data_IF_236951682402
#
_entry.id   IF_236951682402
#
_cell.length_a   1.000
_cell.length_b   1.000
_cell.length_c   1.000
_cell.angle_alpha   90.00
_cell.angle_beta   90.00
_cell.angle_gamma   90.00
#
_symmetry.space_group_name_H-M   'P 1'
#
loop_
_entity.id
_entity.type
_entity.pdbx_description
1 polymer ?
#
# COMPACT_ATOMS: atom_id res chain seq x y z
N UNK A 1 17.48 -25.39 0.89
CA UNK A 1 17.47 -24.25 0.29
C UNK A 1 18.24 -24.07 -1.25
N UNK A 2 17.38 -23.33 -1.72
CA UNK A 2 17.63 -22.86 -2.82
C UNK A 2 18.24 -21.38 -3.46
N UNK A 3 18.83 -20.72 -4.03
CA UNK A 3 19.13 -19.26 -4.32
C UNK A 3 18.96 -18.92 -5.64
N UNK A 4 18.72 -17.83 -6.66
CA UNK A 4 18.49 -17.55 -7.61
C UNK A 4 18.59 -15.83 -7.75
N UNK A 5 19.14 -15.41 -8.80
CA UNK A 5 19.22 -13.98 -9.06
C UNK A 5 17.92 -13.37 -9.82
N UNK A 6 17.01 -12.26 -9.06
CA UNK A 6 15.76 -12.18 -9.36
C UNK A 6 15.59 -11.61 -11.05
N UNK A 7 14.99 -12.02 -11.93
CA UNK A 7 15.08 -11.43 -13.52
C UNK A 7 13.78 -11.19 -13.44
N UNK A 8 12.61 -11.18 -13.15
CA UNK A 8 11.02 -10.59 -13.06
C UNK A 8 11.13 -9.64 -12.68
N UNK A 9 10.46 -8.77 -13.30
CA UNK A 9 9.11 -7.74 -12.59
C UNK A 9 7.98 -8.09 -12.61
N UNK A 10 7.74 -7.88 -11.26
CA UNK A 10 5.89 -8.05 -11.49
C UNK A 10 5.34 -6.66 -11.84
N UNK A 11 4.46 -7.23 -12.86
CA UNK A 11 3.15 -5.64 -13.16
C UNK A 11 2.08 -6.19 -13.00
N UNK A 12 1.49 -5.35 -12.43
CA UNK A 12 -0.07 -5.58 -11.85
C UNK A 12 -0.95 -4.66 -12.88
N UNK A 13 -1.85 -4.68 -13.87
CA UNK A 13 -3.19 -3.54 -14.23
C UNK A 13 -4.11 -4.25 -13.82
N UNK A 14 -4.72 -3.18 -13.11
CA UNK A 14 -5.83 -3.13 -12.32
C UNK A 14 -6.62 -1.73 -12.57
N UNK A 15 -7.78 -2.00 -12.89
CA UNK A 15 -9.00 -0.66 -12.17
C UNK A 15 -9.02 -0.03 -10.75
N UNK A 16 -9.03 -0.97 -9.93
CA UNK A 16 -8.92 -0.71 -8.95
C UNK A 16 -7.54 -0.88 -7.99
N UNK A 17 -6.99 0.00 -7.15
CA UNK A 17 -5.54 -0.67 -6.57
C UNK A 17 -5.76 -1.75 -5.35
N UNK A 18 -4.83 -2.78 -5.10
CA UNK A 18 -5.17 -3.76 -4.59
C UNK A 18 -4.56 -2.97 -3.01
N UNK A 19 -5.46 -3.72 -1.69
CA UNK A 19 -5.19 -4.01 -0.54
C UNK A 19 -3.79 -4.33 -0.28
N UNK A 20 -2.98 -3.62 0.42
CA UNK A 20 -1.73 -4.27 0.79
C UNK A 20 -1.72 -4.30 2.31
N UNK A 21 -1.62 -5.91 2.64
CA UNK A 21 -1.53 -6.04 3.88
C UNK A 21 -0.92 -5.79 4.93
N UNK A 22 0.34 -6.01 4.19
CA UNK A 22 2.11 -5.72 5.03
C UNK A 22 2.49 -4.26 5.06
N UNK A 23 2.01 -3.41 6.04
CA UNK A 23 1.92 -2.37 6.28
C UNK A 23 4.27 -1.74 6.83
N UNK A 24 4.96 -2.38 6.15
CA UNK A 24 6.51 -1.86 6.25
C UNK A 24 7.04 -1.42 5.43
N UNK A 25 7.75 -0.40 5.85
CA UNK A 25 8.35 0.70 4.66
C UNK A 25 9.17 -0.21 4.00
N UNK A 26 9.50 -1.39 3.91
CA UNK A 26 10.23 -2.20 2.83
C UNK A 26 9.07 -2.72 1.94
N UNK A 27 8.18 -2.49 1.94
CA UNK A 27 7.42 -2.85 0.88
C UNK A 27 6.71 -1.62 0.26
N UNK A 28 6.40 -0.98 1.13
CA UNK A 28 6.17 0.76 0.24
C UNK A 28 7.30 1.60 -0.55
N UNK A 29 8.22 0.98 -0.45
CA UNK A 29 9.32 1.73 -1.39
C UNK A 29 9.94 1.15 -2.46
N UNK A 30 9.30 -0.25 -2.51
CA UNK A 30 8.78 -1.19 -3.65
C UNK A 30 8.25 -0.78 -4.87
N UNK A 31 6.84 -0.26 -4.45
CA UNK A 31 5.68 -0.20 -5.16
C UNK A 31 5.30 1.28 -5.93
N UNK A 32 5.62 1.07 -7.34
CA UNK A 32 5.02 2.15 -8.41
C UNK A 32 3.78 2.06 -8.82
N UNK A 33 3.33 2.57 -8.74
CA UNK A 33 1.96 3.53 -9.27
C UNK A 33 1.99 4.12 -10.25
N UNK A 34 1.59 3.65 -11.21
CA UNK A 34 1.26 4.73 -13.10
C UNK A 34 0.04 4.34 -13.22
N UNK A 35 -0.22 6.14 -12.99
CA UNK A 35 -2.16 6.08 -13.83
C UNK A 35 -2.10 6.30 -15.20
N UNK A 36 -2.98 5.42 -15.53
CA UNK A 36 -3.68 5.91 -16.65
C UNK A 36 -4.58 6.40 -17.18
N UNK A 37 -4.81 7.74 -17.10
CA UNK A 37 -5.94 8.25 -16.32
C UNK A 37 -6.25 9.21 -18.22
N UNK A 38 -5.58 8.73 -19.29
CA UNK A 38 -6.03 9.30 -20.16
C UNK A 38 -7.44 8.07 -20.87
N UNK A 39 -8.28 8.73 -21.60
CA UNK A 39 -9.51 8.36 -22.31
C UNK A 39 -9.51 8.44 -23.65
N UNK A 40 -9.37 7.01 -24.25
CA UNK A 40 -9.27 7.10 -25.82
C UNK A 40 -10.68 6.52 -25.75
N UNK A 41 -11.29 7.22 -26.99
CA UNK A 41 -12.57 7.47 -27.46
C UNK A 41 -12.87 7.89 -28.99
N UNK A 42 -14.05 7.43 -29.84
CA UNK A 42 -14.49 8.17 -30.98
C UNK A 42 -13.29 7.26 -31.68
N UNK A 43 -12.57 7.90 -33.08
CA UNK A 43 -11.39 7.07 -34.02
C UNK A 43 -10.52 6.66 -33.23
N UNK A 44 -10.14 7.46 -31.94
CA UNK A 44 -8.48 6.93 -31.37
C UNK A 44 -8.71 5.70 -31.05
N UNK A 45 -10.11 5.27 -30.56
CA UNK A 45 -10.52 4.07 -30.19
C UNK A 45 -10.79 2.69 -31.25
N UNK A 46 -9.27 2.02 -31.45
CA UNK A 46 -9.06 1.15 -32.48
C UNK A 46 -9.45 -0.39 -31.82
N UNK A 47 -10.59 -0.98 -32.15
CA UNK A 47 -10.44 -2.69 -31.94
C UNK A 47 -9.40 -3.38 -32.37
N UNK A 48 -8.40 -4.46 -31.38
CA UNK A 48 -7.42 -4.99 -31.11
C UNK A 48 -5.90 -4.13 -31.49
N UNK A 49 -5.94 -2.91 -30.85
CA UNK A 49 -4.81 -1.78 -30.80
C UNK A 49 -3.48 -2.98 -31.08
N UNK A 50 -3.27 -3.69 -29.90
CA UNK A 50 -2.34 -4.72 -29.66
C UNK A 50 -2.01 -4.95 -30.93
N UNK A 51 -3.02 -5.90 -31.69
CA UNK A 51 -2.26 -6.56 -33.49
C UNK A 51 -2.47 -5.15 -34.21
N UNK A 52 -2.84 -3.93 -34.42
CA UNK A 52 -2.04 -2.65 -35.37
C UNK A 52 -1.28 -2.21 -34.78
N UNK A 53 -0.88 -2.07 -33.32
CA UNK A 53 0.94 -1.48 -33.41
C UNK A 53 2.03 -2.80 -33.66
N UNK A 54 1.37 -3.97 -33.30
CA UNK A 54 2.48 -5.02 -34.14
C UNK A 54 2.85 -5.15 -35.48
N UNK A 55 1.67 -4.95 -36.59
CA UNK A 55 1.84 -4.63 -37.92
C UNK A 55 2.51 -3.90 -38.08
N UNK A 56 2.01 -2.27 -37.40
CA UNK A 56 2.25 -1.40 -38.20
C UNK A 56 3.31 -0.73 -37.98
N UNK A 57 3.87 -0.67 -36.54
CA UNK A 57 4.42 -0.12 -35.32
C UNK A 57 5.55 -1.13 -34.79
N UNK A 58 5.64 -2.44 -34.95
CA UNK A 58 6.21 -2.91 -33.82
C UNK A 58 7.90 -2.39 -33.79
N UNK A 59 8.44 -2.25 -35.04
CA UNK A 59 9.52 -2.55 -35.11
C UNK A 59 9.99 -0.87 -35.08
N UNK A 60 9.20 0.22 -34.59
CA UNK A 60 9.72 1.38 -33.71
C UNK A 60 9.50 1.12 -32.91
N UNK A 61 8.51 0.57 -31.88
CA UNK A 61 8.40 0.38 -30.41
C UNK A 61 9.55 -0.55 -29.61
N UNK A 62 9.92 -1.49 -30.39
CA UNK A 62 10.98 -2.03 -30.01
C UNK A 62 12.84 -1.17 -30.09
N UNK A 63 12.59 -0.59 -30.99
CA UNK A 63 13.64 0.68 -31.15
C UNK A 63 13.16 1.37 -29.80
N UNK A 64 12.29 2.06 -29.64
CA UNK A 64 11.75 2.66 -28.30
C UNK A 64 12.35 1.87 -27.22
N UNK A 65 12.15 0.46 -26.91
CA UNK A 65 12.38 -0.33 -25.80
C UNK A 65 14.15 -0.03 -25.64
N UNK A 66 14.41 -0.81 -26.41
CA UNK A 66 15.69 -1.04 -26.49
C UNK A 66 16.59 0.34 -25.96
N UNK A 67 16.11 1.75 -26.79
CA UNK A 67 16.49 3.31 -26.31
C UNK A 67 16.52 3.25 -24.84
N UNK A 68 14.96 2.84 -24.00
CA UNK A 68 14.91 2.98 -23.08
C UNK A 68 15.45 2.08 -21.96
N UNK A 69 15.96 0.87 -22.01
CA UNK A 69 16.60 0.21 -21.72
C UNK A 69 18.05 0.40 -22.05
N UNK A 70 18.59 1.28 -22.65
CA UNK A 70 19.83 1.75 -22.71
C UNK A 70 19.83 2.92 -21.54
N UNK A 71 18.71 3.76 -21.45
CA UNK A 71 18.85 4.90 -20.21
C UNK A 71 18.77 4.02 -18.98
N UNK A 72 17.95 3.28 -18.66
CA UNK A 72 17.52 2.76 -17.36
C UNK A 72 19.11 2.00 -17.16
N UNK A 73 19.83 1.65 -18.18
CA UNK A 73 21.21 0.85 -17.90
C UNK A 73 22.56 2.05 -17.44
N UNK A 74 22.27 2.80 -18.13
CA UNK A 74 23.21 4.37 -17.86
C UNK A 74 23.16 4.43 -16.59
N UNK A 75 21.73 4.55 -15.77
CA UNK A 75 21.41 5.40 -14.64
C UNK A 75 21.35 4.40 -13.50
N UNK A 76 22.24 3.12 -13.89
CA UNK A 76 22.34 1.65 -13.12
C UNK A 76 20.78 1.58 -12.20
N UNK A 77 20.12 2.01 -13.02
CA UNK A 77 18.51 0.80 -12.72
C UNK A 77 18.24 2.43 -11.32
N UNK A 78 18.59 3.36 -11.42
CA UNK A 78 18.17 4.51 -10.64
C UNK A 78 17.07 5.08 -11.63
N UNK A 79 15.80 5.07 -11.26
CA UNK A 79 14.73 5.93 -11.86
C UNK A 79 14.14 7.15 -10.95
N UNK A 80 14.12 8.19 -11.25
CA UNK A 80 13.34 9.26 -10.11
C UNK A 80 11.94 9.34 -10.95
N UNK A 81 10.72 8.48 -9.80
CA UNK A 81 9.89 8.30 -10.42
C UNK A 81 9.18 10.29 -10.78
N UNK A 82 8.37 10.55 -11.94
CA UNK A 82 7.92 11.83 -12.60
C UNK A 82 6.92 12.19 -11.02
N UNK A 83 6.69 13.26 -10.98
CA UNK A 83 5.60 13.81 -9.82
C UNK A 83 4.25 12.83 -9.72
N UNK A 84 3.79 12.74 -10.83
CA UNK A 84 2.55 12.58 -11.17
C UNK A 84 2.46 11.06 -10.77
N UNK A 85 3.86 10.01 -10.24
CA UNK A 85 3.50 8.84 -9.83
C UNK A 85 3.98 9.02 -8.97
N UNK A 86 5.14 9.90 -7.82
CA UNK A 86 5.08 10.37 -6.64
C UNK A 86 3.54 10.69 -5.88
N UNK A 87 3.21 11.58 -6.44
CA UNK A 87 1.64 11.43 -5.73
C UNK A 87 0.67 10.66 -6.01
N UNK A 88 0.76 9.54 -6.94
CA UNK A 88 -0.42 8.18 -6.80
C UNK A 88 0.49 7.57 -5.78
N UNK A 89 1.66 6.83 -5.89
CA UNK A 89 2.06 6.69 -4.49
C UNK A 89 1.89 6.79 -3.26
N UNK A 90 1.97 8.61 -2.80
CA UNK A 90 1.33 8.84 -2.08
C UNK A 90 -0.28 8.66 -1.33
N UNK A 91 -1.04 9.00 -2.57
CA UNK A 91 -2.44 8.63 -2.09
C UNK A 91 -2.74 7.25 -1.70
N UNK A 92 -2.10 6.29 -2.79
CA UNK A 92 -2.26 5.32 -2.71
C UNK A 92 -1.74 4.68 -1.06
N UNK A 93 -0.77 5.19 -0.58
CA UNK A 93 -0.03 4.96 0.93
C UNK A 93 -1.05 5.62 1.86
N UNK A 94 -1.55 6.96 1.39
CA UNK A 94 -2.65 7.73 2.84
C UNK A 94 -3.98 6.29 2.93
N UNK A 95 -4.19 5.85 1.60
CA UNK A 95 -5.77 5.32 1.44
C UNK A 95 -5.29 4.10 2.32
N UNK A 96 -4.47 3.77 2.33
CA UNK A 96 -3.83 2.46 2.77
C UNK A 96 -3.87 2.24 3.96
N UNK A 97 -3.50 3.70 4.51
CA UNK A 97 -3.07 4.11 6.87
C UNK A 97 -4.46 3.93 7.02
N UNK A 98 -5.09 2.96 7.10
CA UNK A 98 -5.77 3.05 8.09
C UNK A 98 -5.70 2.37 9.31
N UNK A 99 -4.43 1.97 9.51
CA UNK A 99 -4.31 1.62 11.05
C UNK A 99 -3.94 3.74 11.98
N UNK A 100 -3.32 4.28 10.77
CA UNK A 100 -3.08 5.72 11.51
C UNK A 100 -4.61 6.69 11.61
N UNK A 101 -5.13 6.29 10.73
CA UNK A 101 -6.89 7.14 10.82
C UNK A 101 -7.44 6.21 12.01
N UNK A 102 -7.63 5.29 12.41
CA UNK A 102 -7.71 4.48 13.57
C UNK A 102 -7.22 4.96 15.15
N UNK A 103 -5.71 5.13 14.99
CA UNK A 103 -5.18 5.66 15.85
C UNK A 103 -5.27 7.05 16.46
N UNK A 104 -5.79 8.03 15.44
CA UNK A 104 -5.87 9.07 15.40
C UNK A 104 -7.45 9.55 15.56
N UNK A 105 -8.59 8.92 15.57
CA UNK A 105 -9.64 8.90 15.44
C UNK A 105 -10.15 8.25 16.93
N UNK A 106 -9.48 7.13 17.64
CA UNK A 106 -9.90 5.95 18.08
C UNK A 106 -9.07 6.14 19.68
N UNK A 107 -7.53 6.61 19.47
CA UNK A 107 -6.86 6.42 20.56
C UNK A 107 -6.11 7.64 20.93
N UNK A 108 -5.26 7.83 22.23
CA UNK A 108 -4.33 8.99 22.05
C UNK A 108 -3.32 8.09 22.85
N UNK A 109 -2.01 9.14 22.17
CA UNK A 109 -0.98 8.23 22.14
C UNK A 109 -0.11 8.90 23.26
N UNK A 110 0.77 8.37 24.09
CA UNK A 110 1.67 8.47 24.94
C UNK A 110 2.75 7.44 25.73
N UNK A 111 3.94 7.62 26.09
CA UNK A 111 4.59 6.55 26.46
C UNK A 111 4.22 5.78 27.77
N UNK A 112 3.54 6.98 28.49
CA UNK A 112 2.93 6.52 29.70
C UNK A 112 1.59 5.99 29.76
N UNK A 113 1.06 5.36 28.33
CA UNK A 113 -0.30 4.67 28.40
C UNK A 113 -0.48 3.52 28.32
N UNK A 114 -1.35 2.87 28.53
CA UNK A 114 -2.05 1.54 28.10
C UNK A 114 -3.07 1.19 28.08
N UNK A 115 -3.72 0.22 27.25
CA UNK A 115 -4.65 -0.50 26.96
C UNK A 115 -4.91 -1.62 27.10
N UNK A 116 -6.18 -2.84 27.31
CA UNK A 116 -6.01 -3.92 27.29
C UNK A 116 -6.04 -4.37 25.64
N UNK A 117 -5.54 -4.91 25.15
CA UNK A 117 -5.35 -5.55 23.58
C UNK A 117 -6.45 -5.83 23.01
N UNK A 118 -7.08 -7.05 23.73
CA UNK A 118 -8.58 -6.83 22.91
C UNK A 118 -9.77 -5.98 22.78
N UNK A 119 -9.22 -4.77 24.02
CA UNK A 119 -10.37 -3.75 24.26
C UNK A 119 -10.08 -2.87 22.82
N UNK A 120 -8.82 -2.91 22.15
CA UNK A 120 -8.68 -1.73 21.40
C UNK A 120 -8.93 -2.76 19.89
N UNK A 121 -8.73 -3.78 19.51
CA UNK A 121 -9.18 -4.46 18.63
C UNK A 121 -10.28 -4.46 18.12
N UNK A 122 -11.52 -4.45 19.70
CA UNK A 122 -12.91 -4.65 19.53
C UNK A 122 -12.85 -3.05 19.23
N UNK A 123 -12.54 -1.80 19.44
CA UNK A 123 -13.10 -0.67 19.21
C UNK A 123 -12.11 -0.60 17.61
N UNK A 124 -11.39 -0.67 17.28
CA UNK A 124 -10.95 -0.69 15.75
C UNK A 124 -12.32 -1.69 14.88
N UNK A 125 -12.66 -2.61 15.34
CA UNK A 125 -13.88 -3.33 14.70
C UNK A 125 -15.07 -2.65 14.95
N UNK A 126 -15.52 -1.94 15.83
CA UNK A 126 -16.55 -1.06 15.76
C UNK A 126 -16.63 0.43 15.27
N UNK A 127 -15.10 0.58 14.46
CA UNK A 127 -14.40 2.00 14.16
C UNK A 127 -14.77 1.83 12.58
N UNK A 128 -14.42 0.39 12.14
CA UNK A 128 -14.09 0.16 10.88
C UNK A 128 -15.84 -0.23 10.29
N UNK A 129 -17.12 -0.20 10.90
CA UNK A 129 -18.21 -0.61 10.88
C UNK A 129 -18.87 0.66 10.88
N UNK A 130 -18.58 1.77 11.66
CA UNK A 130 -19.32 3.05 11.73
C UNK A 130 -18.53 3.90 10.71
N UNK A 131 -17.24 3.65 10.23
CA UNK A 131 -16.97 4.56 8.73
C UNK A 131 -17.16 3.58 7.69
N UNK A 132 -17.65 2.89 7.63
CA UNK A 132 -17.96 1.56 6.67
C UNK A 132 -17.01 1.26 5.85
N UNK A 133 -15.84 0.73 6.30
CA UNK A 133 -14.54 0.32 6.65
C UNK A 133 -14.08 -1.03 6.46
N UNK A 134 -13.57 -1.45 5.37
CA UNK A 134 -12.94 -3.04 6.00
C UNK A 134 -12.15 -3.53 7.13
N UNK A 135 -13.09 -4.64 7.67
CA UNK A 135 -12.55 -5.10 8.73
C UNK A 135 -10.95 -5.73 8.84
N UNK A 136 -9.84 -5.51 8.88
CA UNK A 136 -8.80 -6.29 9.22
C UNK A 136 -8.66 -7.60 9.94
N UNK A 137 -7.98 -8.50 9.34
CA UNK A 137 -8.21 -9.86 10.60
C UNK A 137 -7.06 -9.46 11.99
N UNK A 138 -7.42 -10.02 12.90
CA UNK A 138 -6.44 -10.10 14.54
C UNK A 138 -4.92 -10.22 13.96
N UNK A 139 -4.64 -10.71 12.97
CA UNK A 139 -2.94 -10.88 12.28
C UNK A 139 -2.57 -9.42 11.80
N UNK A 140 -3.06 -9.22 10.55
CA UNK A 140 -2.89 -8.33 10.20
C UNK A 140 -3.05 -6.65 11.25
N UNK A 141 -4.39 -6.97 12.26
CA UNK A 141 -4.44 -5.61 12.75
C UNK A 141 -2.99 -5.64 13.68
N UNK A 142 -2.47 -6.51 14.26
CA UNK A 142 -1.70 -6.74 15.22
C UNK A 142 -0.22 -6.25 14.52
N UNK A 143 0.14 -6.62 13.53
CA UNK A 143 1.35 -6.57 12.55
C UNK A 143 1.36 -4.71 12.03
N UNK A 144 0.11 -4.38 11.75
CA UNK A 144 0.36 -3.10 11.26
C UNK A 144 0.26 -2.32 12.72
N UNK A 145 0.10 -2.70 14.23
CA UNK A 145 0.14 -1.87 15.21
C UNK A 145 1.96 -2.04 15.44
N UNK A 146 2.26 -3.30 15.88
CA UNK A 146 3.47 -3.32 15.71
C UNK A 146 4.38 -2.79 15.09
N UNK A 147 4.19 -2.75 13.56
CA UNK A 147 4.84 -1.55 12.52
C UNK A 147 4.80 -0.55 12.55
N UNK A 148 3.73 0.17 13.11
CA UNK A 148 3.58 1.65 13.78
C UNK A 148 4.49 2.12 15.10
N UNK A 149 4.77 1.29 15.99
CA UNK A 149 5.68 1.25 16.78
C UNK A 149 5.07 1.11 18.39
N UNK A 150 4.40 0.22 18.19
CA UNK A 150 3.42 0.00 19.28
C UNK A 150 3.80 -0.92 19.83
N UNK A 151 4.48 -1.46 21.00
CA UNK A 151 4.43 -2.81 21.37
C UNK A 151 3.52 -3.45 22.63
N UNK A 152 2.93 -4.66 22.00
CA UNK A 152 2.29 -5.81 23.05
C UNK A 152 3.07 -6.56 23.96
N UNK A 153 2.79 -6.67 25.44
CA UNK A 153 3.15 -7.31 26.39
C UNK A 153 2.04 -8.17 26.95
N UNK A 154 2.79 -9.19 27.22
CA UNK A 154 1.66 -10.24 28.46
C UNK A 154 2.28 -9.49 29.47
N UNK A 155 0.88 -10.02 30.32
CA UNK A 155 0.42 -9.59 31.81
C UNK A 155 -0.15 -11.06 32.08
N UNK A 156 0.08 -10.92 33.44
CA UNK A 156 -0.69 -12.52 34.80
C UNK A 156 -2.21 -12.51 33.84
N UNK A 157 -2.81 -11.52 33.51
CA UNK A 157 -4.11 -11.55 33.13
C UNK A 157 -4.91 -11.25 31.85
N UNK A 158 -4.00 -10.86 31.24
CA UNK A 158 -4.36 -10.04 29.61
C UNK A 158 -2.88 -9.96 28.65
N UNK A 159 -3.22 -9.81 27.59
CA UNK A 159 -1.85 -8.86 27.06
C UNK A 159 -2.69 -7.45 26.68
N UNK A 160 -1.80 -6.63 26.65
CA UNK A 160 -1.73 -4.86 27.04
C UNK A 160 -0.98 -4.09 25.52
N UNK A 161 -1.43 -3.47 24.92
CA UNK A 161 -0.38 -2.10 24.36
C UNK A 161 -0.04 -1.30 25.05
N UNK A 162 1.24 -0.94 24.73
CA UNK A 162 2.24 0.21 25.59
C UNK A 162 1.94 1.67 24.42
N UNK A 163 2.05 2.61 25.10
CA UNK A 163 2.35 3.72 24.62
C UNK A 163 0.66 4.55 23.96
N UNK A 164 -0.12 3.84 23.87
CA UNK A 164 -1.69 4.21 23.47
C UNK A 164 -2.47 3.98 24.82
N UNK A 165 -3.88 4.80 24.69
CA UNK A 165 -5.26 4.24 25.24
C UNK A 165 -6.30 4.83 24.45
N UNK A 166 -7.36 3.92 24.95
CA UNK A 166 -9.11 4.32 23.81
C UNK A 166 -9.15 6.07 24.41
N UNK A 167 -9.92 6.72 23.74
CA UNK A 167 -10.42 7.48 23.31
C UNK A 167 -11.76 7.55 24.67
N UNK A 168 -12.14 8.31 25.71
CA UNK A 168 -13.80 8.30 26.28
C UNK A 168 -14.86 7.99 25.76
N UNK A 169 -15.18 8.60 24.36
CA UNK A 169 -15.93 7.64 23.93
C UNK A 169 -16.12 6.50 23.10
N UNK A 170 -14.72 6.14 23.22
CA UNK A 170 -14.88 4.45 22.99
C UNK A 170 -14.88 3.48 24.00
N UNK A 171 -14.88 3.63 25.23
CA UNK A 171 -14.93 2.90 26.47
C UNK A 171 -16.83 2.91 26.65
N UNK A 172 -17.64 2.16 26.07
CA UNK A 172 -18.46 1.50 26.67
C UNK A 172 -18.20 0.24 27.02
#
# INVERSE_FOLDING_TARGET
PFSYIPNHTLVLYTNHLPKVGAIDKGTWRRLIVIPFEAKIEGSADVKNFADYLFENAGGAILSWVIEGAKKVIQENFHIEPPQKVKDAIHKYKENNDWMSHFLNECCEVDEGYTAKSGEVYNSYRAYCTQVGDFIRSTADFYTALEGSGFDRKRTRDCSIIIGLRLKSEFLE
#
